data_IF_418127943993
#
_entry.id   IF_418127943993
#
_cell.length_a   1.000
_cell.length_b   1.000
_cell.length_c   1.000
_cell.angle_alpha   90.00
_cell.angle_beta   90.00
_cell.angle_gamma   90.00
#
_symmetry.space_group_name_H-M   'P 1'
#
loop_
_entity.id
_entity.type
_entity.pdbx_description
1 polymer ?
#
# COMPACT_ATOMS: atom_id res chain seq x y z
N UNK A 1 -15.22 -50.80 -36.60
CA UNK A 1 -14.24 -51.04 -35.66
C UNK A 1 -13.70 -49.23 -35.50
N UNK A 2 -13.90 -48.46 -35.56
CA UNK A 2 -13.06 -47.27 -35.86
C UNK A 2 -14.21 -45.77 -35.33
N UNK A 3 -14.41 -45.81 -34.11
CA UNK A 3 -15.23 -45.10 -33.10
C UNK A 3 -14.52 -44.79 -31.31
N UNK A 4 -13.37 -45.84 -31.42
CA UNK A 4 -12.79 -46.15 -30.12
C UNK A 4 -11.64 -45.61 -30.10
N UNK A 5 -10.72 -44.87 -30.86
CA UNK A 5 -9.26 -44.51 -30.56
C UNK A 5 -9.43 -42.94 -30.76
N UNK A 6 -10.29 -42.07 -30.57
CA UNK A 6 -10.02 -40.49 -30.25
C UNK A 6 -10.07 -40.33 -28.73
N UNK A 7 -10.09 -40.75 -28.00
CA UNK A 7 -10.55 -40.86 -26.22
C UNK A 7 -9.19 -40.16 -25.78
N UNK A 8 -8.07 -40.56 -26.47
CA UNK A 8 -6.59 -40.38 -25.53
C UNK A 8 -5.53 -39.15 -25.85
N UNK A 9 -6.26 -38.26 -26.40
CA UNK A 9 -5.40 -37.09 -26.71
C UNK A 9 -5.52 -35.36 -26.75
N UNK A 10 -6.58 -35.49 -25.27
CA UNK A 10 -6.73 -34.62 -24.31
C UNK A 10 -5.77 -34.64 -23.01
N UNK A 11 -4.45 -34.84 -22.91
CA UNK A 11 -3.41 -34.90 -22.17
C UNK A 11 -3.72 -33.57 -20.94
N UNK A 12 -4.72 -34.21 -19.58
CA UNK A 12 -4.90 -33.43 -18.80
C UNK A 12 -4.05 -31.95 -18.69
N UNK A 13 -3.76 -30.89 -18.49
CA UNK A 13 -3.43 -29.89 -18.44
C UNK A 13 -2.85 -29.95 -16.75
N UNK A 14 -1.67 -30.32 -16.50
CA UNK A 14 -1.67 -30.60 -14.93
C UNK A 14 -1.41 -28.66 -15.14
N UNK A 15 -2.56 -28.54 -13.72
CA UNK A 15 -3.01 -27.58 -13.00
C UNK A 15 -1.23 -27.34 -12.89
N UNK A 16 -0.59 -26.09 -12.87
CA UNK A 16 0.62 -26.28 -12.29
C UNK A 16 0.22 -25.12 -11.04
N UNK A 17 1.06 -26.32 -9.82
CA UNK A 17 0.97 -25.99 -8.59
C UNK A 17 0.89 -24.59 -8.28
N UNK A 18 0.08 -23.50 -8.47
CA UNK A 18 0.21 -21.90 -7.93
C UNK A 18 0.90 -22.05 -6.76
N UNK A 19 2.17 -21.57 -6.52
CA UNK A 19 3.21 -21.35 -5.27
C UNK A 19 2.69 -20.03 -5.07
N UNK A 20 2.44 -19.72 -3.67
CA UNK A 20 2.72 -18.46 -3.04
C UNK A 20 3.85 -17.93 -3.13
N UNK A 21 3.93 -16.33 -3.39
CA UNK A 21 5.51 -15.81 -3.91
C UNK A 21 5.14 -14.50 -3.12
N UNK A 22 6.31 -14.14 -2.36
CA UNK A 22 6.70 -13.21 -1.48
C UNK A 22 7.89 -12.25 -2.94
N UNK A 23 7.37 -11.22 -2.88
CA UNK A 23 8.46 -10.14 -4.08
C UNK A 23 9.49 -9.60 -3.49
N UNK A 24 9.20 -9.22 -2.32
CA UNK A 24 9.96 -8.33 -1.76
C UNK A 24 11.47 -8.84 -0.71
N UNK A 25 11.14 -10.55 -0.45
CA UNK A 25 12.19 -11.59 -0.31
C UNK A 25 12.59 -12.24 -1.11
N UNK A 26 11.64 -12.53 -2.44
CA UNK A 26 12.04 -13.55 -3.41
C UNK A 26 11.41 -14.72 -3.09
N UNK A 27 10.92 -15.01 -2.13
CA UNK A 27 10.92 -16.65 -0.82
C UNK A 27 9.67 -17.50 -2.25
N UNK A 28 9.78 -18.48 -2.55
CA UNK A 28 9.20 -19.28 -3.60
C UNK A 28 9.43 -20.63 -3.17
N UNK A 29 8.74 -21.41 -2.57
CA UNK A 29 7.24 -20.91 -2.07
C UNK A 29 7.41 -19.95 -0.95
N UNK A 30 6.18 -19.01 -1.14
CA UNK A 30 6.49 -18.27 0.62
C UNK A 30 5.13 -19.20 1.18
N UNK A 31 5.31 -18.64 2.44
CA UNK A 31 3.84 -19.05 3.70
C UNK A 31 3.70 -17.81 3.68
N UNK A 32 2.48 -16.94 4.02
CA UNK A 32 2.01 -15.79 4.91
C UNK A 32 1.10 -16.68 5.72
N UNK A 33 1.69 -15.44 6.87
CA UNK A 33 0.84 -15.58 8.15
C UNK A 33 -0.71 -14.84 8.27
N UNK A 34 -1.39 -14.89 9.27
CA UNK A 34 -2.74 -14.14 9.21
C UNK A 34 -2.36 -12.69 9.74
N UNK A 35 -3.03 -11.55 9.79
CA UNK A 35 -3.36 -10.62 10.53
C UNK A 35 -3.34 -10.56 12.12
N UNK A 36 -1.96 -10.12 12.53
CA UNK A 36 -1.87 -10.18 14.38
C UNK A 36 -3.15 -10.20 15.24
N UNK A 37 -3.58 -11.14 15.70
CA UNK A 37 -5.30 -11.14 16.84
C UNK A 37 -4.89 -9.99 17.63
N UNK A 38 -3.88 -9.11 17.75
CA UNK A 38 -4.24 -7.34 18.29
C UNK A 38 -5.14 -6.59 17.91
N UNK A 39 -4.84 -6.90 16.52
CA UNK A 39 -5.91 -5.83 15.66
C UNK A 39 -7.72 -6.26 16.26
N UNK A 40 -7.88 -7.62 16.00
CA UNK A 40 -9.32 -8.47 15.92
C UNK A 40 -9.67 -8.18 17.56
N UNK A 41 -8.82 -8.47 18.13
CA UNK A 41 -9.06 -8.41 19.66
C UNK A 41 -9.29 -7.02 20.20
N UNK A 42 -8.29 -5.71 20.07
CA UNK A 42 -9.13 -4.43 20.11
C UNK A 42 -10.12 -4.20 19.21
N UNK A 43 -10.35 -4.61 18.35
CA UNK A 43 -11.92 -4.17 17.44
C UNK A 43 -13.15 -4.68 18.48
N UNK A 44 -12.71 -5.63 19.30
CA UNK A 44 -14.31 -6.49 19.26
C UNK A 44 -14.25 -5.45 20.77
N UNK A 45 -12.86 -5.61 21.25
CA UNK A 45 -13.24 -4.83 22.59
C UNK A 45 -13.53 -3.10 22.65
N UNK A 46 -13.25 -2.56 21.43
CA UNK A 46 -13.82 -1.39 21.73
C UNK A 46 -14.72 -0.97 20.58
N UNK A 47 -15.38 -2.45 20.06
CA UNK A 47 -16.54 -2.25 19.21
C UNK A 47 -16.66 -1.74 18.05
N UNK A 48 -15.16 -1.68 17.31
CA UNK A 48 -15.12 -1.38 15.79
C UNK A 48 -16.05 -1.93 14.82
N UNK A 49 -16.72 -1.21 14.06
CA UNK A 49 -17.77 -1.64 13.54
C UNK A 49 -17.22 -2.07 11.86
N UNK A 50 -16.05 -1.91 11.17
CA UNK A 50 -15.67 -1.80 10.10
C UNK A 50 -14.38 -2.89 10.28
N UNK A 51 -13.86 -3.50 11.22
CA UNK A 51 -13.04 -4.61 11.26
C UNK A 51 -13.05 -5.43 9.57
N UNK A 52 -11.83 -5.78 9.11
CA UNK A 52 -11.92 -6.91 8.44
C UNK A 52 -12.39 -6.19 6.52
N UNK A 53 -12.84 -4.99 6.78
CA UNK A 53 -13.90 -4.01 5.74
C UNK A 53 -13.31 -3.20 4.73
N UNK A 54 -11.48 -3.67 5.16
CA UNK A 54 -10.76 -3.07 4.28
C UNK A 54 -10.39 -3.16 3.49
N UNK A 55 -9.87 -2.34 2.67
CA UNK A 55 -10.06 -2.48 1.18
C UNK A 55 -8.68 -3.53 0.79
N UNK A 56 -7.86 -3.26 1.35
CA UNK A 56 -6.79 -3.75 0.96
C UNK A 56 -5.90 -4.66 2.37
N UNK A 57 -5.92 -5.46 3.26
CA UNK A 57 -5.73 -5.86 4.57
C UNK A 57 -6.12 -7.38 4.35
N UNK A 58 -5.33 -8.27 3.78
CA UNK A 58 -5.86 -9.82 3.69
C UNK A 58 -5.34 -10.40 5.27
N UNK A 59 -7.15 -10.58 5.73
CA UNK A 59 -6.63 -11.06 7.18
C UNK A 59 -6.04 -12.18 7.79
N UNK A 60 -6.13 -13.40 6.63
CA UNK A 60 -5.50 -14.48 6.50
C UNK A 60 -3.86 -15.05 5.70
N UNK A 61 -3.69 -13.75 4.82
CA UNK A 61 -2.55 -14.28 4.54
C UNK A 61 -1.62 -12.29 4.53
N UNK A 62 -1.83 -11.89 5.41
CA UNK A 62 -1.26 -10.61 6.02
C UNK A 62 -0.01 -10.35 5.62
N UNK A 63 1.31 -11.05 6.39
CA UNK A 63 2.68 -11.05 6.07
C UNK A 63 3.57 -11.87 5.93
N UNK A 64 4.18 -12.01 5.39
CA UNK A 64 5.15 -12.78 4.56
C UNK A 64 6.04 -13.80 6.39
N UNK A 65 5.97 -15.09 6.35
CA UNK A 65 6.67 -15.86 7.18
C UNK A 65 8.25 -15.38 7.50
N UNK A 66 8.57 -15.24 6.17
CA UNK A 66 10.45 -15.27 5.97
C UNK A 66 10.82 -13.78 6.52
N UNK A 67 9.80 -12.59 5.68
CA UNK A 67 10.81 -11.37 5.93
C UNK A 67 9.47 -10.26 6.58
N UNK A 68 8.35 -10.77 6.73
CA UNK A 68 7.27 -9.85 7.38
C UNK A 68 7.04 -9.10 6.76
N UNK A 69 7.46 -9.10 5.28
CA UNK A 69 6.04 -8.02 4.47
C UNK A 69 4.61 -8.01 4.58
N UNK A 70 4.24 -6.99 4.42
CA UNK A 70 2.76 -7.13 4.58
C UNK A 70 2.55 -7.56 3.26
N UNK A 71 0.67 -7.58 2.66
CA UNK A 71 0.07 -7.67 1.70
C UNK A 71 0.32 -6.33 1.30
N UNK A 72 0.32 -4.73 1.37
CA UNK A 72 0.29 -4.04 0.77
C UNK A 72 1.98 -3.74 0.23
N UNK A 73 3.19 -4.09 0.82
CA UNK A 73 4.47 -3.94 0.41
C UNK A 73 4.53 -4.89 -0.46
N UNK A 74 4.03 -6.11 -0.61
CA UNK A 74 4.02 -7.11 -1.84
C UNK A 74 3.52 -6.53 -2.83
N UNK A 75 2.65 -5.94 -2.96
CA UNK A 75 1.58 -5.33 -4.45
C UNK A 75 2.64 -4.31 -4.21
N UNK A 76 3.16 -2.78 -3.13
CA UNK A 76 4.23 -2.06 -3.50
C UNK A 76 5.15 -2.86 -4.66
N UNK A 77 5.91 -3.35 -4.17
CA UNK A 77 7.21 -3.78 -4.56
C UNK A 77 6.64 -4.79 -5.70
N UNK A 78 5.88 -5.46 -5.84
CA UNK A 78 5.39 -6.09 -7.46
C UNK A 78 5.32 -4.90 -8.54
N UNK A 79 4.66 -4.04 -8.09
CA UNK A 79 4.47 -2.45 -8.93
C UNK A 79 5.96 -1.70 -9.38
N UNK A 80 6.55 -1.74 -8.52
CA UNK A 80 7.84 -0.65 -8.32
C UNK A 80 8.92 -1.85 -9.36
N UNK A 81 8.76 -3.06 -9.54
CA UNK A 81 9.64 -3.85 -9.91
C UNK A 81 9.42 -4.07 -11.87
N UNK A 82 7.88 -4.10 -11.57
CA UNK A 82 7.86 -3.82 -13.14
C UNK A 82 8.17 -2.35 -13.84
N UNK A 83 8.03 -1.16 -12.44
CA UNK A 83 8.62 0.20 -13.28
C UNK A 83 10.01 0.13 -13.62
N UNK A 84 10.62 -0.68 -12.63
CA UNK A 84 11.96 -0.92 -13.09
C UNK A 84 12.26 -1.47 -14.38
N UNK A 85 11.61 -2.30 -14.39
CA UNK A 85 11.73 -3.51 -15.52
C UNK A 85 11.66 -2.21 -17.24
N UNK A 86 10.16 -1.12 -16.79
CA UNK A 86 9.86 -0.16 -17.75
C UNK A 86 10.66 0.74 -17.77
N UNK A 87 11.62 1.01 -17.07
CA UNK A 87 12.73 1.92 -17.18
C UNK A 87 12.27 2.99 -16.36
N UNK A 88 11.06 3.42 -16.00
CA UNK A 88 10.97 4.82 -14.85
C UNK A 88 12.21 5.43 -14.39
N UNK A 89 12.56 4.28 -13.23
CA UNK A 89 13.52 4.30 -12.23
C UNK A 89 15.04 4.17 -13.25
N UNK A 90 15.76 5.64 -12.96
CA UNK A 90 17.26 4.96 -12.80
C UNK A 90 18.06 5.52 -11.94
N UNK A 91 19.47 5.52 -11.84
CA UNK A 91 20.22 6.42 -10.47
C UNK A 91 20.27 7.97 -9.97
N UNK A 92 19.44 8.57 -11.43
CA UNK A 92 19.58 9.73 -11.02
C UNK A 92 18.03 10.22 -10.38
N UNK A 93 17.10 9.24 -10.58
CA UNK A 93 15.53 9.66 -9.90
C UNK A 93 16.06 9.56 -8.58
N UNK A 94 15.49 10.29 -7.99
CA UNK A 94 15.16 10.72 -6.72
C UNK A 94 14.05 10.19 -5.69
N UNK A 95 13.85 9.00 -5.08
CA UNK A 95 12.99 8.53 -4.31
C UNK A 95 12.84 9.22 -3.31
N UNK A 96 11.67 9.75 -2.46
CA UNK A 96 11.65 9.76 -0.78
C UNK A 96 10.12 8.67 -0.12
N UNK A 97 10.65 8.26 0.93
CA UNK A 97 9.61 7.18 1.48
C UNK A 97 9.21 8.13 2.49
N UNK A 98 8.20 8.31 2.87
CA UNK A 98 7.13 8.40 4.47
C UNK A 98 6.91 7.44 4.98
N UNK A 99 7.58 7.46 6.18
CA UNK A 99 7.13 6.42 7.42
C UNK A 99 7.15 4.90 6.97
N UNK A 100 8.83 4.93 6.71
CA UNK A 100 9.09 3.83 5.45
C UNK A 100 8.94 2.67 6.39
N UNK A 101 8.21 1.10 5.47
CA UNK A 101 8.08 -0.20 6.32
C UNK A 101 9.47 -0.29 6.39
N UNK A 102 10.05 -1.50 7.58
CA UNK A 102 11.57 -1.80 7.37
C UNK A 102 11.54 -2.51 6.23
N UNK A 103 10.81 -3.43 6.29
CA UNK A 103 11.31 -4.45 5.37
C UNK A 103 10.99 -4.20 3.36
N UNK A 104 10.07 -3.01 3.42
CA UNK A 104 10.25 -2.67 2.09
C UNK A 104 11.55 -1.41 1.64
N UNK A 105 12.28 -1.27 2.87
CA UNK A 105 12.67 -0.15 3.03
C UNK A 105 14.28 -0.47 2.98
N UNK A 106 14.31 -1.78 3.52
CA UNK A 106 15.67 -2.56 3.10
C UNK A 106 15.70 -2.79 1.78
N UNK A 107 14.38 -3.46 1.29
CA UNK A 107 14.80 -3.87 -0.10
C UNK A 107 15.57 -2.31 -1.49
N UNK A 108 14.25 -1.87 -1.24
CA UNK A 108 14.69 -0.36 -2.02
C UNK A 108 16.08 -0.15 -1.80
N UNK A 109 16.86 -0.28 -0.69
CA UNK A 109 17.71 0.51 -0.54
C UNK A 109 18.89 -0.92 -1.24
N UNK A 110 18.52 -1.57 -0.58
CA UNK A 110 19.29 -2.88 -1.74
C UNK A 110 19.31 -3.14 -3.25
N UNK A 111 18.15 -2.34 -3.81
CA UNK A 111 18.20 -2.63 -5.52
C UNK A 111 19.63 -1.37 -6.16
N UNK A 112 19.65 -0.29 -5.44
CA UNK A 112 20.90 0.62 -5.74
C UNK A 112 20.38 0.93 -7.01
N UNK A 113 19.37 1.42 -7.78
CA UNK A 113 18.96 1.39 -8.81
C UNK A 113 18.82 3.19 -8.57
N UNK A 114 18.34 3.80 -8.03
CA UNK A 114 17.57 5.41 -6.99
C UNK A 114 18.58 5.87 -6.73
N UNK A 115 18.00 7.04 -6.38
CA UNK A 115 18.78 8.03 -5.13
C UNK A 115 17.81 7.99 -3.95
N UNK A 116 17.82 6.95 -3.35
CA UNK A 116 16.49 6.69 -2.10
C UNK A 116 16.87 7.56 -1.00
N UNK A 117 16.07 7.98 -0.54
CA UNK A 117 15.74 8.86 0.87
C UNK A 117 14.64 8.23 1.48
N UNK A 118 15.05 8.49 3.15
CA UNK A 118 13.98 8.45 3.56
C UNK A 118 13.54 8.95 4.87
N UNK A 119 11.78 9.32 5.09
CA UNK A 119 11.87 10.61 5.72
C UNK A 119 10.38 10.14 6.99
N UNK A 120 10.76 10.60 8.02
CA UNK A 120 9.80 10.18 9.43
C UNK A 120 9.42 11.43 10.41
N UNK A 121 8.28 12.01 10.70
CA UNK A 121 8.75 13.23 11.95
C UNK A 121 9.31 12.30 13.43
N UNK A 122 8.83 10.58 13.60
CA UNK A 122 9.12 9.98 14.74
C UNK A 122 10.13 9.20 15.07
N UNK A 123 10.44 8.49 13.68
CA UNK A 123 11.46 7.68 13.40
C UNK A 123 13.13 8.23 13.46
N UNK A 124 14.09 7.57 14.18
CA UNK A 124 15.65 7.79 14.70
C UNK A 124 16.26 7.75 12.84
N UNK A 125 15.86 7.17 12.45
CA UNK A 125 16.87 6.50 11.75
C UNK A 125 16.33 7.19 9.86
N UNK A 126 16.07 8.14 10.14
CA UNK A 126 15.83 8.44 8.85
C UNK A 126 16.64 9.53 8.21
N UNK A 127 16.47 9.22 6.69
CA UNK A 127 17.42 10.48 6.10
C UNK A 127 17.10 12.19 6.22
N UNK A 128 15.47 12.35 6.10
CA UNK A 128 14.96 13.26 7.17
C UNK A 128 13.82 13.57 8.00
N UNK A 129 14.29 13.95 9.31
CA UNK A 129 13.52 14.48 10.07
C UNK A 129 12.36 15.51 9.65
N UNK A 130 11.05 14.81 9.52
CA UNK A 130 10.50 15.88 8.88
C UNK A 130 9.01 15.76 9.45
N UNK A 131 7.88 16.73 9.65
CA UNK A 131 6.75 17.20 9.43
C UNK A 131 5.72 17.29 7.87
N UNK A 132 4.79 15.88 7.45
CA UNK A 132 4.43 15.91 6.09
C UNK A 132 3.63 17.54 6.23
N UNK A 133 3.05 18.34 7.06
CA UNK A 133 2.40 19.20 7.02
C UNK A 133 3.01 20.37 6.58
N UNK A 134 4.28 20.56 6.80
CA UNK A 134 5.37 21.43 6.86
C UNK A 134 6.69 20.70 6.34
N UNK A 135 6.73 20.89 5.16
CA UNK A 135 8.09 19.78 5.08
C UNK A 135 9.62 20.90 4.59
N UNK A 136 10.74 20.94 5.14
CA UNK A 136 11.77 21.81 4.70
C UNK A 136 12.48 21.56 3.53
N UNK A 137 11.91 21.07 2.91
CA UNK A 137 12.07 19.97 1.67
C UNK A 137 11.63 21.19 0.14
N UNK A 138 12.47 21.22 -1.04
CA UNK A 138 12.42 22.38 -1.86
C UNK A 138 11.40 21.69 -2.68
N UNK A 139 10.71 22.54 -3.63
CA UNK A 139 9.47 22.45 -4.24
C UNK A 139 10.04 21.67 -5.46
N UNK A 140 9.51 20.53 -5.92
CA UNK A 140 9.92 19.66 -7.59
C UNK A 140 11.07 19.03 -6.96
N UNK A 141 11.34 18.53 -5.50
CA UNK A 141 12.89 18.21 -5.60
C UNK A 141 12.51 16.65 -5.69
N UNK A 142 11.61 15.43 -5.86
CA UNK A 142 11.73 14.44 -5.82
C UNK A 142 10.72 13.80 -7.03
N UNK A 143 11.65 12.98 -7.78
CA UNK A 143 10.69 12.00 -9.06
C UNK A 143 9.81 10.94 -8.52
N UNK A 144 9.83 10.66 -7.19
CA UNK A 144 8.99 9.43 -6.97
C UNK A 144 8.98 9.40 -5.20
N UNK A 145 7.65 9.15 -4.96
CA UNK A 145 7.43 9.61 -3.56
C UNK A 145 6.52 8.18 -2.92
N UNK A 146 6.75 7.63 -1.85
CA UNK A 146 5.85 6.48 -1.16
C UNK A 146 5.42 7.17 0.15
N UNK A 147 4.36 7.16 0.25
CA UNK A 147 3.21 8.05 1.47
C UNK A 147 2.31 6.82 1.63
N UNK A 148 2.54 5.43 2.86
CA UNK A 148 1.69 4.49 2.88
C UNK A 148 1.13 4.71 4.51
N UNK A 149 0.30 5.20 4.47
CA UNK A 149 -0.74 5.10 5.89
C UNK A 149 -0.45 6.19 7.03
N UNK A 150 -0.21 7.20 6.30
CA UNK A 150 0.46 8.02 7.18
C UNK A 150 -0.81 9.39 7.14
N UNK A 151 -1.65 9.61 6.41
CA UNK A 151 -2.56 10.88 6.10
C UNK A 151 -3.44 10.34 7.09
N UNK A 152 -3.92 9.31 7.59
CA UNK A 152 -4.97 8.97 8.40
C UNK A 152 -4.70 9.35 9.78
N UNK A 153 -3.27 9.60 10.47
CA UNK A 153 -2.65 10.04 11.88
C UNK A 153 -2.63 11.59 11.71
N UNK A 154 -2.27 12.13 10.58
CA UNK A 154 -2.19 13.73 10.64
C UNK A 154 -3.00 14.67 10.65
N UNK A 155 -3.36 16.02 11.46
CA UNK A 155 -4.71 16.69 11.33
C UNK A 155 -4.74 16.89 10.34
N UNK A 156 -4.12 17.53 9.32
CA UNK A 156 -4.84 17.72 7.85
C UNK A 156 -4.27 16.91 6.86
N UNK A 157 -4.70 15.90 6.09
CA UNK A 157 -4.43 15.72 4.85
C UNK A 157 -4.80 16.26 3.79
N UNK A 158 -5.38 17.29 3.92
CA UNK A 158 -4.99 18.21 2.52
C UNK A 158 -3.97 19.38 2.61
N UNK A 159 -3.46 19.27 3.91
CA UNK A 159 -1.82 20.15 4.17
C UNK A 159 -1.28 19.18 3.30
N UNK A 160 -1.20 17.71 4.09
CA UNK A 160 -0.26 16.81 3.70
C UNK A 160 -0.04 16.73 2.17
N UNK A 161 -1.13 16.37 1.73
CA UNK A 161 -1.57 16.20 0.26
C UNK A 161 -0.88 17.73 -0.73
N UNK A 162 -1.22 18.14 -0.12
CA UNK A 162 -0.62 19.66 -1.08
C UNK A 162 1.02 20.12 -0.84
N UNK A 163 1.88 19.33 0.57
CA UNK A 163 3.00 18.98 0.39
C UNK A 163 3.50 18.23 -0.49
N UNK A 164 2.90 16.96 -0.51
CA UNK A 164 3.50 15.55 -1.45
C UNK A 164 3.10 16.24 -2.76
N UNK A 165 1.91 17.00 -2.80
CA UNK A 165 2.42 17.85 -4.42
C UNK A 165 3.69 18.88 -4.71
N UNK A 166 3.72 19.66 -3.59
CA UNK A 166 4.67 20.37 -3.74
C UNK A 166 5.88 19.98 -4.12
N UNK A 167 6.57 18.67 -3.62
CA UNK A 167 7.97 18.46 -3.80
C UNK A 167 8.22 17.59 -4.97
N UNK A 168 6.67 16.86 -5.18
CA UNK A 168 6.94 16.23 -6.71
C UNK A 168 7.19 16.79 -7.61
N UNK A 169 8.26 16.44 -8.46
CA UNK A 169 8.37 17.59 -9.95
C UNK A 169 7.23 17.34 -10.65
N UNK A 170 7.60 18.24 -11.37
CA UNK A 170 6.77 17.76 -12.89
C UNK A 170 7.08 16.61 -13.69
N UNK A 171 5.48 15.74 -13.70
CA UNK A 171 5.96 14.42 -14.42
C UNK A 171 6.49 13.24 -13.43
N UNK A 172 6.57 13.78 -12.26
CA UNK A 172 6.58 12.51 -11.52
C UNK A 172 5.49 12.09 -10.83
N UNK A 173 5.80 10.99 -9.81
CA UNK A 173 4.25 10.60 -9.36
C UNK A 173 4.73 10.01 -7.96
N UNK A 174 3.65 9.31 -7.12
CA UNK A 174 3.93 9.11 -5.76
C UNK A 174 3.06 7.26 -5.92
N UNK A 175 3.44 6.98 -5.19
CA UNK A 175 2.37 5.67 -4.04
C UNK A 175 2.14 6.34 -3.31
N UNK A 176 0.96 6.58 -2.92
CA UNK A 176 -0.33 7.21 -1.88
C UNK A 176 -1.00 6.29 -1.47
N UNK A 177 -1.17 6.07 -0.25
CA UNK A 177 -2.24 4.95 0.47
C UNK A 177 -2.64 5.44 1.88
N UNK A 178 -3.96 5.16 2.18
CA UNK A 178 -4.44 5.13 3.31
C UNK A 178 -5.67 4.32 3.23
N UNK A 179 -5.75 3.64 4.63
CA UNK A 179 -6.94 2.39 4.92
C UNK A 179 -7.83 3.08 4.59
N UNK A 180 -8.53 2.32 2.97
CA UNK A 180 -9.71 2.30 2.88
C UNK A 180 -10.80 1.43 3.12
N UNK A 181 -12.26 1.75 3.99
CA UNK A 181 -13.40 1.19 3.98
C UNK A 181 -13.80 0.95 3.01
N UNK A 182 -14.65 -0.61 2.33
CA UNK A 182 -15.25 -0.88 1.67
C UNK A 182 -16.59 -0.57 1.95
N UNK A 183 -17.52 -0.10 1.11
CA UNK A 183 -18.85 -0.03 1.72
C UNK A 183 -19.11 1.83 2.49
N UNK A 184 -18.44 2.13 2.75
CA UNK A 184 -18.19 3.72 3.31
C UNK A 184 -18.61 4.53 2.33
N UNK A 185 -19.77 5.59 2.41
CA UNK A 185 -20.30 6.16 1.84
C UNK A 185 -19.26 7.15 1.68
N UNK A 186 -19.07 7.98 2.86
CA UNK A 186 -18.62 9.12 3.57
C UNK A 186 -17.23 9.14 4.12
N UNK A 187 -16.17 9.66 3.76
CA UNK A 187 -14.77 9.62 4.88
C UNK A 187 -15.57 9.77 6.75
N UNK A 188 -15.57 9.38 7.74
CA UNK A 188 -15.37 9.65 8.73
C UNK A 188 -14.42 10.47 9.62
N UNK A 189 -14.54 11.69 10.03
CA UNK A 189 -13.95 12.52 10.28
C UNK A 189 -14.26 12.85 12.13
N UNK A 190 -13.91 13.46 13.06
CA UNK A 190 -14.39 14.16 14.09
C UNK A 190 -13.33 14.17 14.91
N UNK A 191 -13.06 15.74 14.95
CA UNK A 191 -11.30 16.05 15.90
C UNK A 191 -11.66 16.23 17.43
N UNK A 192 -13.30 16.38 17.52
CA UNK A 192 -13.60 16.06 19.13
C UNK A 192 -13.20 14.61 19.81
N UNK A 193 -13.00 13.73 19.06
CA UNK A 193 -12.30 11.93 19.22
C UNK A 193 -10.87 12.29 19.45
N UNK A 194 -10.47 11.82 20.76
CA UNK A 194 -9.06 12.54 21.08
C UNK A 194 -8.76 11.51 22.06
N UNK A 195 -9.69 10.87 22.46
CA UNK A 195 -8.66 9.53 23.32
C UNK A 195 -9.04 8.42 22.35
N UNK A 196 -7.78 7.29 23.12
CA UNK A 196 -8.02 5.97 22.77
C UNK A 196 -8.82 5.21 22.17
N UNK A 197 -9.66 4.95 23.60
CA UNK A 197 -10.93 4.29 23.15
C UNK A 197 -11.90 4.83 21.92
N UNK A 198 -11.97 6.27 22.00
CA UNK A 198 -12.86 6.88 21.05
C UNK A 198 -12.07 6.40 19.63
N UNK A 199 -10.83 6.53 19.57
CA UNK A 199 -10.08 6.44 18.14
C UNK A 199 -10.23 4.92 17.50
N UNK A 200 -10.06 4.03 18.70
CA UNK A 200 -10.28 2.51 18.04
C UNK A 200 -11.48 2.20 17.72
N UNK A 201 -12.40 2.98 18.29
CA UNK A 201 -13.93 2.92 18.37
C UNK A 201 -14.48 3.31 16.69
N UNK A 202 -13.92 4.38 16.45
CA UNK A 202 -14.25 5.11 15.41
C UNK A 202 -13.46 5.09 14.06
N UNK A 203 -12.55 4.80 14.62
CA UNK A 203 -11.48 4.79 12.92
C UNK A 203 -10.65 3.89 12.96
N UNK A 204 -10.52 2.50 14.01
CA UNK A 204 -10.04 1.32 14.12
C UNK A 204 -8.48 0.97 14.92
N UNK A 205 -8.01 2.63 14.94
CA UNK A 205 -6.43 2.24 15.91
C UNK A 205 -6.67 3.37 16.95
N UNK A 206 -5.63 3.17 17.40
CA UNK A 206 -5.57 4.45 19.14
C UNK A 206 -5.14 5.73 18.15
N UNK A 207 -4.40 5.90 17.36
CA UNK A 207 -3.63 6.97 16.56
C UNK A 207 -4.33 7.98 15.36
N UNK A 208 -5.66 6.77 14.86
CA UNK A 208 -6.12 7.16 13.55
C UNK A 208 -6.93 8.33 13.94
N UNK A 209 -7.06 9.44 13.04
CA UNK A 209 -8.20 10.48 13.49
C UNK A 209 -9.07 10.62 12.44
N UNK A 210 -9.08 9.35 11.34
CA UNK A 210 -10.00 9.57 9.88
C UNK A 210 -10.11 8.26 9.37
N UNK A 211 -11.40 8.09 8.84
CA UNK A 211 -11.73 6.47 8.18
C UNK A 211 -12.47 6.84 6.83
N UNK A 212 -11.58 6.48 6.08
CA UNK A 212 -11.43 7.18 4.69
C UNK A 212 -12.50 6.48 3.39
N UNK A 213 -13.70 6.74 3.05
CA UNK A 213 -14.37 6.15 2.34
C UNK A 213 -13.71 6.48 1.00
N UNK A 214 -13.73 5.78 -0.07
CA UNK A 214 -12.62 5.67 -1.12
C UNK A 214 -13.19 6.61 -2.18
N UNK A 215 -14.17 7.16 -3.17
CA UNK A 215 -14.70 8.14 -3.56
C UNK A 215 -14.41 10.16 -3.06
N UNK A 216 -14.32 9.56 -1.56
CA UNK A 216 -13.80 10.91 -0.91
C UNK A 216 -11.79 11.29 -0.78
N UNK A 217 -11.55 10.05 -0.54
CA UNK A 217 -9.86 9.63 -0.89
C UNK A 217 -9.59 10.11 -2.18
N UNK A 218 -9.96 9.63 -3.40
CA UNK A 218 -9.85 9.79 -4.51
C UNK A 218 -9.82 11.51 -4.95
N UNK A 219 -10.85 11.73 -4.93
CA UNK A 219 -11.50 12.64 -5.23
C UNK A 219 -10.92 14.25 -4.57
N UNK A 220 -10.46 14.15 -2.92
CA UNK A 220 -9.25 14.69 -2.59
C UNK A 220 -7.74 15.12 -2.98
N UNK A 221 -7.39 13.65 -3.46
CA UNK A 221 -5.89 13.56 -4.08
C UNK A 221 -6.07 14.26 -5.11
N UNK A 222 -7.47 14.21 -6.06
CA UNK A 222 -8.05 15.12 -7.24
C UNK A 222 -7.77 16.51 -7.16
N UNK A 223 -8.19 16.68 -6.48
CA UNK A 223 -8.49 18.36 -5.92
C UNK A 223 -7.28 19.15 -5.59
N UNK A 224 -6.01 17.97 -5.17
CA UNK A 224 -5.08 19.28 -4.72
C UNK A 224 -4.07 18.56 -6.06
N UNK A 225 -5.10 18.24 -7.21
CA UNK A 225 -3.95 18.34 -8.77
C UNK A 225 -3.54 17.22 -9.27
N UNK A 226 -3.47 16.31 -8.62
CA UNK A 226 -2.70 14.68 -8.76
C UNK A 226 -3.93 14.22 -9.51
N UNK A 227 -3.39 13.75 -10.85
CA UNK A 227 -3.97 12.33 -11.09
C UNK A 227 -3.86 10.95 -10.59
N UNK A 228 -4.82 10.31 -10.37
CA UNK A 228 -4.75 9.33 -9.59
C UNK A 228 -5.45 8.12 -10.55
N UNK A 229 -4.42 6.59 -10.52
CA UNK A 229 -4.55 5.55 -11.18
C UNK A 229 -4.82 4.73 -10.33
N UNK A 230 -6.16 4.09 -10.15
CA UNK A 230 -6.69 2.94 -9.35
C UNK A 230 -6.24 1.65 -9.70
N UNK A 231 -5.10 0.92 -9.15
CA UNK A 231 -4.34 0.03 -9.97
C UNK A 231 -4.92 -1.74 -8.93
N UNK A 232 -6.07 -2.05 -9.25
CA UNK A 232 -6.42 -3.46 -8.90
C UNK A 232 -6.04 -4.82 -9.40
N UNK A 233 -7.27 -5.33 -9.44
CA UNK A 233 -7.13 -6.83 -9.69
C UNK A 233 -6.72 -6.47 -11.62
N UNK A 234 -7.83 -5.95 -12.32
CA UNK A 234 -7.73 -5.70 -14.06
C UNK A 234 -6.70 -5.53 -14.21
N UNK A 235 -5.62 -4.44 -13.70
CA UNK A 235 -4.30 -3.93 -13.66
C UNK A 235 -3.20 -5.49 -13.83
N UNK A 236 -3.37 -5.92 -12.58
CA UNK A 236 -2.22 -6.58 -11.77
C UNK A 236 -2.36 -8.30 -12.45
N UNK A 237 -3.84 -8.63 -12.82
CA UNK A 237 -4.20 -10.12 -13.01
C UNK A 237 -4.73 -10.72 -11.81
N UNK A 238 -5.43 -11.92 -11.98
CA UNK A 238 -6.11 -12.89 -10.68
C UNK A 238 -4.93 -13.73 -10.27
N UNK A 239 -4.03 -14.21 -11.26
CA UNK A 239 -2.75 -14.90 -10.82
C UNK A 239 -2.16 -13.99 -9.84
N UNK A 240 -1.53 -13.05 -10.36
CA UNK A 240 -0.75 -12.16 -9.16
C UNK A 240 -1.45 -12.05 -8.08
N UNK A 241 -2.49 -11.50 -7.79
CA UNK A 241 -3.32 -11.71 -6.45
C UNK A 241 -3.10 -12.77 -5.83
N UNK A 242 -4.01 -13.56 -6.32
CA UNK A 242 -3.37 -14.79 -5.93
C UNK A 242 -2.62 -15.75 -5.24
N UNK A 243 -1.29 -15.71 -6.24
CA UNK A 243 0.02 -15.69 -5.77
C UNK A 243 0.81 -14.98 -4.46
N UNK A 244 0.28 -13.80 -4.72
CA UNK A 244 0.47 -12.43 -3.52
C UNK A 244 -0.24 -12.55 -2.26
N UNK A 245 -1.01 -13.56 -2.22
CA UNK A 245 -1.98 -13.87 -1.13
C UNK A 245 -2.85 -12.23 -0.65
N UNK A 246 -3.02 -11.38 -2.03
CA UNK A 246 -3.74 -10.34 -1.98
C UNK A 246 -5.50 -10.70 -1.48
N UNK A 247 -6.01 -9.54 -1.17
CA UNK A 247 -7.31 -9.66 -1.75
C UNK A 247 -7.69 -8.90 -2.69
N UNK A 248 -9.17 -9.70 -3.64
CA UNK A 248 -9.54 -9.22 -5.00
C UNK A 248 -9.72 -7.40 -4.96
N UNK A 249 -10.13 -6.87 -3.79
CA UNK A 249 -10.85 -6.06 -3.34
C UNK A 249 -9.19 -4.58 -3.30
N UNK A 250 -8.48 -5.28 -3.13
CA UNK A 250 -6.81 -4.46 -2.77
C UNK A 250 -6.54 -3.53 -3.98
N UNK A 251 -6.65 -2.50 -3.98
CA UNK A 251 -6.44 -1.22 -5.38
C UNK A 251 -5.18 -0.19 -4.48
N UNK A 252 -3.96 -0.42 -5.42
CA UNK A 252 -2.65 0.66 -5.19
C UNK A 252 -3.05 2.05 -6.02
N UNK A 253 -3.07 2.87 -5.15
CA UNK A 253 -3.31 4.18 -5.67
C UNK A 253 -2.09 4.84 -5.79
N UNK A 254 -1.70 5.16 -7.21
CA UNK A 254 -0.37 5.64 -8.16
C UNK A 254 -1.22 7.03 -8.49
N UNK A 255 -0.26 8.00 -7.72
CA UNK A 255 -0.58 9.47 -8.27
C UNK A 255 0.56 9.91 -9.09
N UNK A 256 0.48 11.52 -9.71
CA UNK A 256 0.98 11.29 -10.73
C UNK A 256 0.71 13.02 -11.10
N UNK A 257 1.82 14.12 -11.30
CA UNK A 257 1.58 15.49 -11.25
C UNK A 257 2.00 15.99 -12.68
#
# INVERSE_FOLDING_TARGET
MLKKLIKNIFGTKKQAQQFMVCPTCNSRPATFLPLPDFYRENAHQYGYAHFGKGEMTALKTYSCANCGASDRERLYTLWIDQQIEKGLFSKDTRVIHFAPEAVLSARLKSLNSFDYKTADLMMDHVDFKVDLLNMPLEDASFDFFICSHVLEHVESDDQAIKELYRITKQGGCGILMAPIIVGLENTLEDPSIKDEAGRWKHFGQNDHVRLYAHDDYVNKIRNHGFRVEELGIEYFGEEAFSSLGLKFTSILYVVSK
#
